data_IF_953397306430
#
_entry.id   IF_953397306430
#
_cell.length_a   1.000
_cell.length_b   1.000
_cell.length_c   1.000
_cell.angle_alpha   90.00
_cell.angle_beta   90.00
_cell.angle_gamma   90.00
#
_symmetry.space_group_name_H-M   'P 1'
#
loop_
_entity.id
_entity.type
_entity.pdbx_description
1 polymer ?
#
# COMPACT_ATOMS: atom_id res chain seq x y z
N UNK A 1 -7.60 9.45 -12.98
CA UNK A 1 -6.69 8.44 -12.16
C UNK A 1 -6.46 9.43 -10.85
N UNK A 2 -5.49 9.22 -10.25
CA UNK A 2 -4.79 9.42 -8.75
C UNK A 2 -3.46 9.65 -8.89
N UNK A 3 -2.97 11.23 -8.66
CA UNK A 3 -1.84 11.82 -9.03
C UNK A 3 -1.42 12.42 -7.83
N UNK A 4 0.03 12.88 -7.44
CA UNK A 4 0.59 13.64 -6.71
C UNK A 4 -0.19 14.05 -5.27
N UNK A 5 -0.47 12.89 -4.57
CA UNK A 5 -0.98 13.07 -3.13
C UNK A 5 0.54 13.40 -2.02
N UNK A 6 0.46 14.24 -1.81
CA UNK A 6 1.30 14.29 -0.13
C UNK A 6 0.59 14.26 1.28
N UNK A 7 1.43 13.58 1.77
CA UNK A 7 0.99 13.21 2.80
C UNK A 7 2.19 13.93 3.91
N UNK A 8 1.68 14.66 5.06
CA UNK A 8 3.06 15.30 5.70
C UNK A 8 2.31 15.13 7.36
N UNK A 9 3.47 15.43 8.19
CA UNK A 9 2.85 15.64 9.57
C UNK A 9 1.80 14.99 10.01
N UNK A 10 1.17 14.10 10.17
CA UNK A 10 0.34 13.30 10.79
C UNK A 10 0.48 12.45 11.43
N UNK A 11 -0.51 12.30 12.69
CA UNK A 11 -0.27 11.35 14.22
C UNK A 11 -1.99 10.65 13.95
N UNK A 12 -1.95 9.18 13.52
CA UNK A 12 -2.88 8.11 13.97
C UNK A 12 -3.22 7.79 15.99
N UNK A 13 -3.75 8.50 15.93
CA UNK A 13 -4.59 8.26 17.30
C UNK A 13 -4.51 7.15 18.20
N UNK A 14 -4.42 7.09 19.49
CA UNK A 14 -4.30 5.78 19.86
C UNK A 14 -5.92 5.19 19.90
N UNK A 15 -6.23 3.86 19.55
CA UNK A 15 -7.66 3.50 19.43
C UNK A 15 -8.51 4.16 18.36
N UNK A 16 -7.58 4.22 17.25
CA UNK A 16 -8.28 4.30 16.03
C UNK A 16 -8.10 2.91 15.11
N UNK A 17 -9.01 2.63 14.49
CA UNK A 17 -9.14 1.31 13.81
C UNK A 17 -8.78 1.36 12.43
N UNK A 18 -7.38 0.90 11.78
CA UNK A 18 -6.84 1.08 10.70
C UNK A 18 -5.78 -0.53 10.27
N UNK A 19 -7.08 -0.88 8.93
CA UNK A 19 -5.56 -1.85 8.49
C UNK A 19 -4.49 -1.95 8.12
N UNK A 20 -4.52 -0.92 7.11
CA UNK A 20 -3.22 -0.28 7.26
C UNK A 20 -2.99 1.39 7.05
N UNK A 21 -1.75 1.84 7.22
CA UNK A 21 -1.69 3.13 7.65
C UNK A 21 -1.92 3.69 6.21
N UNK A 22 -0.84 3.32 4.69
CA UNK A 22 -1.61 3.67 3.70
C UNK A 22 -1.81 2.30 2.77
N UNK A 23 -3.18 2.53 1.97
CA UNK A 23 -3.98 1.26 1.42
C UNK A 23 -4.00 1.69 0.25
N UNK A 24 -2.90 1.45 -1.38
CA UNK A 24 -4.07 1.50 -2.85
C UNK A 24 -4.55 0.39 -2.77
N UNK A 25 -5.65 0.21 -3.44
CA UNK A 25 -6.59 -0.89 -3.66
C UNK A 25 -6.93 -0.04 -5.05
N UNK A 26 -7.02 -1.32 -6.01
CA UNK A 26 -7.56 -1.34 -7.30
C UNK A 26 -8.18 -2.57 -7.30
N UNK A 27 -8.26 -3.06 -9.12
CA UNK A 27 -9.06 -4.33 -9.20
C UNK A 27 -9.01 -4.46 -10.55
N UNK A 28 -9.07 -5.38 -11.77
CA UNK A 28 -8.96 -5.79 -13.14
C UNK A 28 -10.41 -4.86 -13.71
N UNK A 29 -10.75 -3.86 -12.87
CA UNK A 29 -11.97 -3.91 -13.91
C UNK A 29 -11.86 -2.14 -13.63
N UNK A 30 -10.80 -1.49 -12.95
CA UNK A 30 -11.27 0.08 -12.38
C UNK A 30 -10.00 0.92 -13.64
N UNK A 31 -9.18 0.31 -14.50
CA UNK A 31 -8.46 0.86 -14.94
C UNK A 31 -7.76 2.38 -14.36
N UNK A 32 -7.40 3.18 -15.09
CA UNK A 32 -6.68 4.35 -15.06
C UNK A 32 -5.95 4.72 -14.51
N UNK A 33 -5.38 5.05 -13.54
CA UNK A 33 -3.32 4.70 -12.78
C UNK A 33 -3.54 5.38 -11.60
N UNK A 34 -2.84 5.38 -10.77
CA UNK A 34 -1.80 5.84 -9.47
C UNK A 34 -0.58 6.01 -9.13
N UNK A 35 -0.14 7.74 -9.59
CA UNK A 35 1.13 7.66 -9.14
C UNK A 35 1.81 8.89 -8.68
N UNK A 36 2.76 8.54 -8.34
CA UNK A 36 3.79 9.78 -7.33
C UNK A 36 3.04 10.65 -5.90
N UNK A 37 2.94 9.48 -5.07
CA UNK A 37 2.32 9.31 -4.16
C UNK A 37 3.52 9.31 -2.92
N UNK A 38 3.48 10.09 -1.98
CA UNK A 38 4.57 11.20 -1.02
C UNK A 38 3.94 10.66 0.28
N UNK A 39 4.33 9.99 1.09
CA UNK A 39 3.88 10.35 2.59
C UNK A 39 4.69 10.03 3.39
N UNK A 40 5.35 11.48 4.60
CA UNK A 40 6.24 11.52 5.57
C UNK A 40 5.59 12.48 6.61
N UNK A 41 6.90 11.95 7.54
CA UNK A 41 6.62 12.36 9.14
C UNK A 41 5.43 11.47 9.36
N UNK A 42 5.18 10.41 9.21
CA UNK A 42 4.01 10.16 10.14
C UNK A 42 4.38 9.07 11.50
N UNK A 43 3.57 9.45 12.65
CA UNK A 43 3.62 8.96 13.68
C UNK A 43 2.32 8.02 14.03
N UNK A 44 2.60 6.55 13.25
CA UNK A 44 0.97 5.27 13.50
C UNK A 44 1.28 5.44 15.09
N UNK A 45 -0.12 4.51 14.94
CA UNK A 45 -0.40 3.73 16.51
C UNK A 45 -0.21 2.32 16.16
N UNK A 46 -1.07 1.77 16.67
CA UNK A 46 -1.67 0.13 16.16
C UNK A 46 -2.29 0.26 14.85
N UNK A 47 -1.90 -1.29 14.49
CA UNK A 47 -2.83 -1.29 12.69
C UNK A 47 -2.81 -2.92 12.70
N UNK A 48 -4.08 -3.17 12.30
CA UNK A 48 -4.62 -4.37 12.63
C UNK A 48 -3.59 -5.33 11.26
N UNK A 49 -2.72 -4.50 10.43
CA UNK A 49 -2.07 -5.19 9.53
C UNK A 49 -0.99 -4.39 9.17
N UNK A 50 -0.85 -3.52 8.40
CA UNK A 50 1.19 -2.92 8.34
C UNK A 50 0.56 -1.68 7.97
N UNK A 51 1.95 -0.81 7.09
CA UNK A 51 2.22 0.39 6.77
C UNK A 51 2.18 0.94 5.52
N UNK A 52 2.84 -0.03 5.10
CA UNK A 52 1.82 -0.07 3.65
C UNK A 52 1.43 -1.29 2.88
N UNK A 53 0.22 -1.08 2.18
CA UNK A 53 -0.92 -2.07 1.37
C UNK A 53 -0.96 -1.70 0.03
N UNK A 54 -0.35 -2.31 -0.87
CA UNK A 54 -1.01 -2.32 -1.98
C UNK A 54 -1.26 -4.06 -2.60
N UNK A 55 -2.76 -3.77 -2.77
CA UNK A 55 -3.38 -4.74 -3.63
C UNK A 55 -4.03 -4.81 -4.98
N UNK A 56 -3.78 -5.26 -6.31
CA UNK A 56 -4.37 -5.13 -7.25
C UNK A 56 -5.64 -5.95 -7.50
N UNK A 57 -6.29 -7.21 -7.01
CA UNK A 57 -7.06 -7.36 -7.61
C UNK A 57 -7.98 -7.71 -6.16
N UNK A 58 -8.87 -6.58 -5.53
CA UNK A 58 -9.73 -6.21 -4.79
C UNK A 58 -11.13 -6.00 -5.16
N UNK A 59 -12.03 -6.68 -5.53
CA UNK A 59 -13.15 -6.97 -6.21
C UNK A 59 -14.40 -7.34 -5.07
N UNK A 60 -14.55 -8.02 -4.11
CA UNK A 60 -14.83 -8.53 -2.57
C UNK A 60 -16.09 -8.76 -3.20
N UNK A 61 -17.55 -8.56 -2.78
CA UNK A 61 -18.66 -9.41 -3.24
C UNK A 61 -18.96 -9.05 -5.04
N UNK A 62 -18.51 -8.05 -5.66
CA UNK A 62 -18.68 -7.67 -6.83
C UNK A 62 -18.05 -8.56 -7.69
N UNK A 63 -16.94 -9.72 -7.71
CA UNK A 63 -16.59 -10.38 -8.47
C UNK A 63 -17.58 -11.51 -8.96
N UNK A 64 -18.57 -12.10 -7.73
CA UNK A 64 -19.29 -12.87 -8.53
C UNK A 64 -20.83 -12.33 -8.54
N UNK A 65 -21.26 -11.10 -8.43
CA UNK A 65 -23.01 -10.41 -8.56
C UNK A 65 -22.23 -9.87 -10.10
N UNK A 66 -21.50 -9.45 -10.67
CA UNK A 66 -21.66 -8.69 -12.30
C UNK A 66 -20.43 -9.14 -12.65
N UNK A 67 -20.37 -9.17 -14.46
CA UNK A 67 -19.70 -9.84 -15.41
C UNK A 67 -18.48 -8.86 -15.41
N UNK A 68 -17.20 -9.38 -15.55
CA UNK A 68 -16.17 -7.79 -15.60
C UNK A 68 -16.52 -7.83 -17.41
N UNK A 69 -16.90 -6.83 -18.03
CA UNK A 69 -17.35 -6.14 -19.45
C UNK A 69 -15.87 -6.42 -19.84
N UNK A 70 -14.82 -5.48 -19.30
CA UNK A 70 -13.81 -4.91 -19.77
C UNK A 70 -12.69 -5.15 -18.76
N UNK A 71 -11.58 -6.03 -19.63
CA UNK A 71 -10.62 -6.27 -18.23
C UNK A 71 -9.57 -4.57 -18.67
N UNK A 72 -9.61 -3.65 -17.99
CA UNK A 72 -8.40 -2.77 -18.19
C UNK A 72 -7.41 -2.47 -16.06
N UNK A 73 -6.20 -2.80 -16.56
CA UNK A 73 -5.66 -3.22 -15.16
C UNK A 73 -4.98 -1.09 -15.39
N UNK A 74 -4.59 -1.20 -13.40
CA UNK A 74 -4.58 0.16 -13.13
C UNK A 74 -2.85 -0.14 -12.66
N UNK A 75 -2.40 0.64 -13.53
CA UNK A 75 -0.73 1.53 -13.78
C UNK A 75 -0.45 1.96 -12.32
N UNK A 76 0.12 1.22 -11.27
CA UNK A 76 0.85 1.64 -9.98
C UNK A 76 2.32 2.38 -10.13
N UNK A 77 2.83 3.02 -9.94
CA UNK A 77 4.00 3.85 -10.04
C UNK A 77 4.66 4.72 -8.61
N UNK A 78 6.14 4.89 -8.31
CA UNK A 78 6.29 5.95 -7.47
C UNK A 78 5.21 5.91 -6.01
N UNK A 79 5.86 5.32 -5.70
CA UNK A 79 5.32 5.65 -3.95
C UNK A 79 6.27 5.60 -3.02
N UNK A 80 6.43 6.79 -2.28
CA UNK A 80 7.05 6.74 -1.35
C UNK A 80 6.97 7.57 -0.16
N UNK A 81 7.52 6.42 1.08
CA UNK A 81 7.11 6.61 2.13
C UNK A 81 8.42 6.97 3.02
N UNK A 82 8.46 7.98 3.89
CA UNK A 82 9.86 8.63 4.51
C UNK A 82 9.35 9.12 6.32
N UNK A 83 10.55 8.28 6.92
CA UNK A 83 10.33 9.05 8.70
C UNK A 83 8.46 8.43 9.10
N UNK A 84 8.14 7.08 9.03
CA UNK A 84 6.97 6.59 9.37
C UNK A 84 7.46 5.57 10.36
N UNK A 85 6.63 5.81 11.41
CA UNK A 85 6.51 4.67 12.56
C UNK A 85 5.59 4.42 13.13
N UNK A 86 5.44 3.03 13.71
CA UNK A 86 4.02 2.67 13.72
C UNK A 86 4.14 1.58 15.08
N UNK A 87 3.48 1.29 16.10
CA UNK A 87 3.14 0.53 16.77
C UNK A 87 3.16 -1.00 16.73
N UNK A 88 2.38 -1.34 17.06
CA UNK A 88 2.07 -2.95 16.31
C UNK A 88 1.50 -3.05 14.96
N UNK A 89 2.25 -3.69 14.46
CA UNK A 89 1.97 -4.25 12.44
C UNK A 89 2.35 -6.01 12.53
N UNK A 90 1.69 -6.30 11.43
CA UNK A 90 2.04 -7.93 11.36
C UNK A 90 2.90 -7.75 10.10
N UNK A 91 2.98 -6.56 9.05
CA UNK A 91 4.38 -6.18 8.38
C UNK A 91 4.41 -4.43 8.31
N UNK A 92 5.29 -4.49 7.55
CA UNK A 92 6.02 -3.14 7.19
C UNK A 92 5.31 -2.72 5.21
N UNK A 93 5.52 -3.77 4.81
CA UNK A 93 4.90 -3.60 3.40
C UNK A 93 4.45 -5.36 2.63
N UNK A 94 3.11 -4.79 2.17
CA UNK A 94 2.58 -6.04 1.84
C UNK A 94 1.97 -4.98 -0.10
N UNK A 95 2.81 -6.38 -1.18
CA UNK A 95 3.08 -5.25 -2.18
C UNK A 95 2.38 -6.72 -2.87
N UNK A 96 0.85 -6.58 -3.74
CA UNK A 96 0.26 -7.61 -4.82
C UNK A 96 0.26 -7.18 -6.08
N UNK A 97 1.13 -6.94 -6.93
CA UNK A 97 0.95 -6.65 -8.25
C UNK A 97 0.35 -7.87 -8.75
N UNK A 98 -0.42 -6.82 -10.51
CA UNK A 98 -0.54 -8.08 -11.26
C UNK A 98 0.95 -8.67 -11.90
N UNK A 99 1.02 -9.85 -12.27
CA UNK A 99 2.40 -10.29 -13.30
C UNK A 99 2.59 -9.60 -14.36
N UNK A 100 0.97 -9.30 -15.34
CA UNK A 100 1.09 -8.99 -16.59
C UNK A 100 1.34 -7.22 -16.72
N UNK A 101 1.37 -6.15 -15.28
CA UNK A 101 1.13 -5.41 -15.09
C UNK A 101 1.90 -4.92 -13.98
N UNK A 102 3.54 -5.21 -13.19
CA UNK A 102 4.06 -5.26 -12.01
C UNK A 102 4.34 -3.47 -11.60
N UNK A 103 4.14 -3.04 -10.67
CA UNK A 103 4.16 -2.10 -9.74
C UNK A 103 5.31 -1.40 -9.38
N UNK A 104 6.00 -0.22 -9.76
CA UNK A 104 7.20 0.12 -10.24
C UNK A 104 7.65 1.15 -9.03
N UNK A 105 8.89 1.56 -8.74
CA UNK A 105 9.55 2.25 -7.84
C UNK A 105 8.76 2.90 -6.56
N UNK A 106 9.08 1.82 -5.42
CA UNK A 106 8.14 2.21 -4.49
C UNK A 106 9.82 2.52 -3.30
N UNK A 107 9.84 3.17 -2.70
CA UNK A 107 10.95 3.59 -1.70
C UNK A 107 10.16 3.99 -0.05
N UNK A 108 10.75 3.72 0.39
CA UNK A 108 10.72 3.25 2.20
C UNK A 108 11.75 3.78 2.67
N UNK A 109 12.11 4.78 3.49
CA UNK A 109 12.98 5.25 3.65
C UNK A 109 12.47 5.40 5.29
N UNK A 110 13.38 4.61 6.33
CA UNK A 110 13.52 5.21 7.50
C UNK A 110 12.00 5.14 7.85
N UNK A 111 11.25 3.50 7.81
CA UNK A 111 9.77 3.28 8.00
C UNK A 111 10.44 2.05 8.65
N UNK A 112 9.81 2.30 10.31
CA UNK A 112 9.88 0.81 11.14
C UNK A 112 8.58 0.81 11.91
N UNK A 113 8.36 0.05 12.89
CA UNK A 113 7.43 -0.26 14.00
C UNK A 113 8.17 -0.49 14.87
N UNK A 114 7.31 -0.47 16.09
CA UNK A 114 7.90 -1.09 17.84
C UNK A 114 7.94 -2.62 17.68
N UNK A 115 6.88 -3.33 17.20
CA UNK A 115 6.41 -4.70 17.03
C UNK A 115 6.40 -5.36 15.87
N UNK A 116 6.51 -5.94 15.11
CA UNK A 116 6.26 -6.84 13.75
C UNK A 116 5.64 -7.97 14.34
N UNK A 117 4.54 -8.48 13.72
CA UNK A 117 4.13 -10.03 13.97
C UNK A 117 4.04 -11.15 13.44
N UNK A 118 4.14 -10.98 12.21
CA UNK A 118 4.02 -11.41 10.87
C UNK A 118 5.58 -12.01 10.68
N UNK A 119 5.95 -13.17 10.09
CA UNK A 119 7.14 -14.03 9.75
C UNK A 119 8.08 -13.21 8.94
N UNK A 120 7.57 -12.32 7.72
CA UNK A 120 7.99 -11.32 7.18
C UNK A 120 7.82 -9.99 7.22
N UNK A 121 8.64 -9.19 7.00
CA UNK A 121 8.63 -7.68 7.30
C UNK A 121 8.47 -7.25 5.81
N UNK A 122 8.44 -7.22 4.51
CA UNK A 122 8.19 -6.99 3.33
C UNK A 122 7.62 -8.57 2.48
N UNK A 123 6.23 -8.21 2.55
CA UNK A 123 5.58 -9.59 1.83
C UNK A 123 5.39 -8.87 0.31
N UNK A 124 6.32 -8.92 -0.98
CA UNK A 124 6.16 -7.92 -2.33
C UNK A 124 6.14 -8.93 -3.08
N UNK A 125 5.32 -8.76 -4.12
CA UNK A 125 5.00 -9.96 -5.12
C UNK A 125 4.68 -8.68 -6.59
N UNK A 126 5.15 -9.27 -7.74
CA UNK A 126 5.27 -8.16 -8.91
C UNK A 126 4.89 -6.68 -8.90
N UNK A 127 6.68 -6.52 -8.20
CA UNK A 127 7.47 -5.35 -7.99
C UNK A 127 8.34 -5.04 -8.43
N UNK A 128 8.90 -3.98 -8.96
CA UNK A 128 9.84 -3.85 -9.54
C UNK A 128 10.74 -2.21 -8.99
N UNK A 129 11.99 -2.36 -8.65
CA UNK A 129 12.22 -1.20 -8.04
C UNK A 129 11.87 -0.82 -6.59
N UNK A 130 11.36 -1.84 -5.92
CA UNK A 130 11.78 -1.71 -4.41
C UNK A 130 12.67 -1.58 -3.80
N UNK A 131 12.39 -0.61 -2.72
CA UNK A 131 13.89 -0.06 -2.43
C UNK A 131 13.70 0.58 -0.68
N UNK A 132 14.50 -0.31 0.31
CA UNK A 132 14.53 0.22 1.56
C UNK A 132 15.31 0.97 2.34
N UNK A 133 15.72 1.70 2.82
CA UNK A 133 16.53 2.69 3.51
C UNK A 133 16.45 2.82 4.68
#
# INVERSE_FOLDING_TARGET
>A
GIENVFIDNCEVLDGAKMFNLVFIKTNERMGGYVKNIYVQNIKGSKMDFGVLGIETDVLYQWKNLVPTVERRLTPISNVFLKNVTAKNVKFISRIKGEKELPIKNISLKNVTAETIQGEEKHINENVVNFKVK
#
